data_IF_897784181752
#
_entry.id   IF_897784181752
#
_cell.length_a   1.000
_cell.length_b   1.000
_cell.length_c   1.000
_cell.angle_alpha   90.00
_cell.angle_beta   90.00
_cell.angle_gamma   90.00
#
_symmetry.space_group_name_H-M   'P 1'
#
loop_
_entity.id
_entity.type
_entity.pdbx_description
1 polymer ?
#
# COMPACT_ATOMS: atom_id res chain seq x y z
N UNK A 1 59.32 5.58 -22.05
CA UNK A 1 58.17 4.55 -21.78
C UNK A 1 56.93 5.33 -20.97
N UNK A 2 56.09 5.71 -21.57
CA UNK A 2 54.81 5.98 -21.01
C UNK A 2 53.98 5.29 -20.58
N UNK A 3 53.82 5.33 -19.04
CA UNK A 3 52.86 4.69 -18.40
C UNK A 3 51.41 5.39 -18.71
N UNK A 4 50.33 5.02 -19.07
CA UNK A 4 49.38 5.24 -19.64
C UNK A 4 48.37 4.68 -18.30
N UNK A 5 48.32 5.62 -17.46
CA UNK A 5 46.89 5.54 -16.60
C UNK A 5 46.12 5.17 -16.63
N UNK A 6 45.11 4.38 -17.12
CA UNK A 6 43.44 4.10 -17.22
C UNK A 6 42.76 4.49 -15.86
N UNK A 7 42.31 5.37 -15.54
CA UNK A 7 41.19 5.77 -14.72
C UNK A 7 39.79 5.40 -15.09
N UNK A 8 39.48 4.17 -14.23
CA UNK A 8 38.16 3.73 -14.23
C UNK A 8 37.21 4.48 -13.89
N UNK A 9 36.50 5.02 -14.28
CA UNK A 9 35.35 6.16 -13.20
C UNK A 9 34.10 5.14 -12.79
N UNK A 10 34.11 4.53 -12.13
CA UNK A 10 33.22 3.75 -11.45
C UNK A 10 31.82 4.81 -11.20
N UNK A 11 30.93 4.97 -12.24
CA UNK A 11 29.90 5.69 -12.49
C UNK A 11 28.82 5.04 -11.26
N UNK A 12 28.44 5.10 -9.75
CA UNK A 12 27.64 5.03 -8.73
C UNK A 12 26.00 5.27 -9.38
N UNK A 13 25.41 4.55 -9.83
CA UNK A 13 24.40 4.88 -10.05
C UNK A 13 23.58 5.40 -8.98
N UNK A 14 23.11 5.88 -7.56
CA UNK A 14 22.75 6.22 -6.92
C UNK A 14 20.73 6.04 -7.11
N UNK A 15 20.16 5.02 -6.75
CA UNK A 15 18.95 5.05 -7.36
C UNK A 15 18.38 5.75 -6.18
N UNK A 16 17.50 6.87 -6.66
CA UNK A 16 16.68 7.62 -5.83
C UNK A 16 15.46 7.19 -5.02
N UNK A 17 15.54 6.08 -4.39
CA UNK A 17 14.61 5.64 -3.44
C UNK A 17 14.48 6.66 -2.10
N UNK A 18 13.42 7.37 -1.87
CA UNK A 18 13.88 8.15 -0.41
C UNK A 18 13.46 7.26 0.57
N UNK A 19 14.20 7.72 1.66
CA UNK A 19 14.35 6.70 2.68
C UNK A 19 12.77 7.08 3.58
N UNK A 20 12.14 6.07 4.47
CA UNK A 20 11.11 6.43 4.85
C UNK A 20 11.51 7.26 6.39
N UNK A 21 10.72 8.55 6.61
CA UNK A 21 10.80 8.91 7.41
C UNK A 21 10.71 8.39 9.06
N UNK A 22 11.60 8.73 10.03
CA UNK A 22 11.45 8.35 11.43
C UNK A 22 9.64 8.43 11.51
N UNK A 23 9.55 7.54 12.69
CA UNK A 23 7.97 7.24 12.85
C UNK A 23 8.19 8.52 14.20
N UNK A 24 7.00 9.59 14.07
CA UNK A 24 6.51 10.18 14.99
C UNK A 24 5.55 9.57 16.46
N UNK A 25 6.80 10.15 17.57
CA UNK A 25 5.77 9.20 18.82
C UNK A 25 4.44 9.91 19.41
N UNK A 26 3.95 11.27 18.50
CA UNK A 26 2.82 11.72 18.86
C UNK A 26 1.66 11.80 17.49
N UNK A 27 2.01 10.86 17.18
CA UNK A 27 0.70 10.50 15.62
C UNK A 27 1.27 8.74 15.59
N UNK A 28 -0.19 8.57 15.20
CA UNK A 28 -0.10 6.55 14.32
C UNK A 28 0.38 6.58 13.15
N UNK A 29 1.06 5.10 13.04
CA UNK A 29 1.73 4.81 11.80
C UNK A 29 0.66 3.72 11.38
N UNK A 30 0.42 3.88 10.08
CA UNK A 30 -0.24 2.31 9.60
C UNK A 30 0.54 2.19 8.15
N UNK A 31 1.34 1.15 7.90
CA UNK A 31 1.86 0.48 7.15
C UNK A 31 1.12 -0.38 6.73
N UNK A 32 1.29 -0.65 5.25
CA UNK A 32 0.15 -1.73 4.09
C UNK A 32 0.95 -2.80 4.07
N UNK A 33 0.00 -4.08 4.17
CA UNK A 33 0.48 -5.37 3.61
C UNK A 33 -0.24 -6.13 2.81
N UNK A 34 0.19 -6.93 2.11
CA UNK A 34 -0.67 -7.91 1.38
C UNK A 34 -0.59 -9.33 1.51
N UNK A 35 -0.91 -10.63 1.92
CA UNK A 35 -0.60 -11.21 2.60
C UNK A 35 -0.35 -12.31 1.24
N UNK A 36 -0.62 -12.13 0.33
CA UNK A 36 0.02 -12.48 -1.05
C UNK A 36 0.13 -11.63 -2.03
N UNK A 37 1.72 -11.58 -1.73
CA UNK A 37 2.35 -9.77 -2.76
C UNK A 37 2.90 -10.14 -4.03
N UNK A 38 2.23 -10.97 -4.74
CA UNK A 38 2.66 -11.15 -6.13
C UNK A 38 1.54 -10.52 -6.69
N UNK A 39 1.53 -9.61 -7.72
CA UNK A 39 0.78 -8.71 -8.38
C UNK A 39 -0.39 -8.15 -7.68
N UNK A 40 0.01 -7.71 -6.26
CA UNK A 40 -0.73 -6.54 -5.64
C UNK A 40 -0.21 -5.56 -5.25
N UNK A 41 -1.26 -4.11 -5.09
CA UNK A 41 -0.13 -3.42 -4.72
C UNK A 41 -1.15 -2.05 -3.58
N UNK A 42 -0.76 -2.22 -2.42
CA UNK A 42 -1.82 -1.13 -1.30
C UNK A 42 -1.21 -0.28 -0.92
N UNK A 43 -1.94 1.33 -1.85
CA UNK A 43 -1.16 2.27 -1.45
C UNK A 43 -2.39 3.47 -0.80
N UNK A 44 -1.73 4.47 0.06
CA UNK A 44 -2.12 5.26 0.24
C UNK A 44 -3.01 6.47 -0.71
N UNK A 45 -3.93 7.00 -0.67
CA UNK A 45 -4.92 7.75 -1.57
C UNK A 45 -5.64 8.60 -1.28
N UNK A 46 -6.35 9.38 0.07
CA UNK A 46 -6.73 9.58 0.59
C UNK A 46 -7.32 9.64 2.53
N UNK A 47 -6.33 10.72 2.92
CA UNK A 47 -6.63 10.87 4.29
C UNK A 47 -7.82 11.86 4.78
N UNK A 48 -8.59 11.73 5.41
CA UNK A 48 -9.68 12.73 5.70
C UNK A 48 -10.45 13.46 4.52
N UNK A 49 -10.64 12.65 3.41
CA UNK A 49 -11.12 13.38 1.80
C UNK A 49 -9.44 14.50 1.20
N UNK A 50 -8.84 14.04 2.18
CA UNK A 50 -7.09 14.95 1.29
C UNK A 50 -6.47 13.85 0.41
N UNK A 51 -6.30 14.30 -0.52
CA UNK A 51 -5.18 13.24 -1.47
C UNK A 51 -3.57 13.89 -0.66
N UNK A 52 -3.14 12.22 -0.87
CA UNK A 52 -2.20 12.46 -0.18
C UNK A 52 -0.48 11.83 -1.31
N UNK A 53 0.15 12.62 -1.03
CA UNK A 53 1.18 12.84 -1.97
C UNK A 53 2.48 11.69 -1.57
N UNK A 54 2.61 10.68 -0.21
CA UNK A 54 3.13 9.46 0.07
C UNK A 54 2.48 8.18 -0.06
N UNK A 55 2.57 7.77 -0.61
CA UNK A 55 1.38 6.10 -1.16
C UNK A 55 1.67 5.03 -0.28
N UNK A 56 3.13 5.01 0.80
CA UNK A 56 3.59 3.68 0.97
C UNK A 56 2.83 3.83 2.30
N UNK A 57 2.51 4.70 3.54
CA UNK A 57 1.99 4.52 4.68
C UNK A 57 1.09 6.09 5.20
N UNK A 58 0.24 5.57 6.11
CA UNK A 58 -0.14 6.86 6.41
C UNK A 58 0.37 7.13 7.91
N UNK A 59 0.04 8.42 8.08
CA UNK A 59 0.56 8.99 9.39
C UNK A 59 -0.54 9.65 9.79
N UNK A 60 -1.56 9.46 11.13
CA UNK A 60 -2.39 9.88 11.16
C UNK A 60 -2.12 10.89 12.67
N UNK A 61 -2.75 11.63 13.04
CA UNK A 61 -2.96 12.11 14.75
C UNK A 61 -3.96 11.27 15.03
N UNK A 62 -3.80 11.18 16.51
CA UNK A 62 -4.81 10.37 17.77
C UNK A 62 -6.42 10.77 17.09
N UNK A 63 -7.58 9.99 17.43
CA UNK A 63 -8.39 9.84 17.17
C UNK A 63 -9.10 9.59 15.80
N UNK A 64 -10.21 9.82 15.31
CA UNK A 64 -11.34 9.39 14.55
C UNK A 64 -10.31 9.62 13.20
N UNK A 65 -10.42 8.91 11.79
CA UNK A 65 -10.17 9.20 10.45
C UNK A 65 -10.42 8.03 9.72
N UNK A 66 -10.63 8.88 8.14
CA UNK A 66 -11.03 7.98 7.07
C UNK A 66 -10.02 7.57 6.06
N UNK A 67 -9.66 6.75 5.67
CA UNK A 67 -8.55 6.63 5.31
C UNK A 67 -9.17 5.81 3.85
N UNK A 68 -8.84 6.26 2.68
CA UNK A 68 -9.19 5.38 1.67
C UNK A 68 -7.85 5.03 0.99
N UNK A 69 -7.44 3.88 0.65
CA UNK A 69 -6.30 3.08 -0.27
C UNK A 69 -6.95 2.87 -1.74
N UNK A 70 -5.96 2.95 -2.18
CA UNK A 70 -5.61 2.34 -3.62
C UNK A 70 -5.32 0.68 -3.61
N UNK A 71 -6.09 -0.29 -4.15
CA UNK A 71 -5.81 -1.20 -4.18
C UNK A 71 -5.86 -1.99 -5.87
N UNK A 72 -4.84 -2.45 -6.66
CA UNK A 72 -3.97 -2.64 -7.51
C UNK A 72 -4.29 -4.61 -7.54
N UNK A 73 -4.78 -5.25 -8.10
CA UNK A 73 -4.95 -6.82 -7.57
C UNK A 73 -5.17 -7.05 -9.41
N UNK A 74 -4.37 -8.25 -9.80
CA UNK A 74 -4.67 -9.31 -10.43
C UNK A 74 -5.94 -9.78 -10.28
N UNK A 75 -6.96 -10.23 -11.43
CA UNK A 75 -8.05 -11.16 -11.76
C UNK A 75 -8.18 -12.06 -12.60
N UNK A 76 -8.45 -13.66 -12.06
CA UNK A 76 -8.83 -14.63 -13.61
C UNK A 76 -9.18 -13.70 -14.73
N UNK A 77 -8.03 -13.86 -15.64
CA UNK A 77 -8.92 -13.73 -17.32
C UNK A 77 -9.97 -14.78 -17.70
N UNK A 78 -11.23 -14.45 -17.59
CA UNK A 78 -12.19 -15.02 -18.79
C UNK A 78 -11.99 -15.45 -20.09
N UNK A 79 -11.63 -16.71 -20.00
CA UNK A 79 -10.91 -17.07 -21.52
C UNK A 79 -11.85 -18.87 -21.73
N UNK A 80 -12.82 -18.32 -22.68
CA UNK A 80 -13.65 -19.30 -23.76
C UNK A 80 -12.05 -21.04 -23.43
N UNK A 81 -12.62 -21.66 -24.03
CA UNK A 81 -11.69 -22.75 -24.47
C UNK A 81 -11.01 -22.98 -25.31
N UNK A 82 -9.39 -22.74 -24.97
CA UNK A 82 -8.51 -22.36 -26.07
C UNK A 82 -7.79 -21.30 -26.32
N UNK A 83 -7.88 -19.86 -25.18
CA UNK A 83 -7.32 -18.98 -25.12
C UNK A 83 -6.62 -18.80 -23.93
N UNK A 84 -5.15 -18.58 -23.45
CA UNK A 84 -4.65 -18.18 -22.54
C UNK A 84 -5.00 -16.47 -22.34
N UNK A 85 -6.19 -16.41 -21.49
CA UNK A 85 -6.73 -14.75 -21.20
C UNK A 85 -5.49 -14.50 -20.26
N UNK A 86 -4.73 -13.73 -20.85
CA UNK A 86 -3.74 -12.96 -19.63
C UNK A 86 -4.79 -12.47 -18.40
N UNK A 87 -3.96 -12.13 -17.11
CA UNK A 87 -4.58 -11.96 -16.48
C UNK A 87 -5.26 -9.96 -16.47
N UNK A 88 -6.07 -10.13 -15.70
CA UNK A 88 -6.31 -8.52 -15.66
C UNK A 88 -6.04 -7.51 -14.91
N UNK A 89 -5.92 -6.58 -14.76
CA UNK A 89 -5.42 -5.89 -13.52
C UNK A 89 -6.48 -5.60 -13.19
N UNK A 90 -6.64 -5.06 -11.79
CA UNK A 90 -8.44 -4.71 -11.12
C UNK A 90 -7.63 -3.50 -10.52
N UNK A 91 -8.14 -2.28 -10.62
CA UNK A 91 -8.02 -1.46 -9.51
C UNK A 91 -9.40 -0.49 -8.56
N UNK A 92 -8.74 -0.54 -7.37
CA UNK A 92 -10.50 -0.69 -6.44
C UNK A 92 -9.92 0.49 -5.37
N UNK A 93 -10.78 1.31 -4.71
CA UNK A 93 -10.77 1.80 -3.81
C UNK A 93 -11.66 1.62 -2.59
N UNK A 94 -10.23 1.51 -1.62
CA UNK A 94 -11.77 0.34 0.43
C UNK A 94 -11.70 1.89 0.57
N UNK A 95 -12.66 1.90 1.35
CA UNK A 95 -12.61 3.39 2.77
C UNK A 95 -12.90 2.38 3.64
N UNK A 96 -11.83 2.50 5.23
CA UNK A 96 -11.28 2.39 6.16
C UNK A 96 -11.92 3.51 7.35
N UNK A 97 -12.59 3.41 7.94
CA UNK A 97 -12.65 4.12 9.12
C UNK A 97 -12.80 3.88 10.30
N UNK A 98 -11.67 4.36 11.12
CA UNK A 98 -11.54 3.74 12.71
C UNK A 98 -11.66 5.07 13.53
N UNK A 99 -11.73 5.31 14.85
CA UNK A 99 -11.86 6.18 15.78
C UNK A 99 -10.92 6.32 16.72
N UNK A 100 -10.26 5.58 17.26
CA UNK A 100 -9.33 5.03 17.84
C UNK A 100 -7.91 5.01 17.40
N UNK A 101 -7.78 5.90 16.97
CA UNK A 101 -6.05 5.83 16.44
C UNK A 101 -5.41 6.79 17.51
N UNK A 102 -4.25 5.84 18.22
CA UNK A 102 -3.62 6.21 19.11
C UNK A 102 -1.75 6.74 18.83
N UNK A 103 -1.85 7.42 20.10
CA UNK A 103 -0.78 8.14 19.36
C UNK A 103 0.70 7.05 20.08
N UNK A 104 1.75 6.70 18.92
CA UNK A 104 2.75 6.25 19.05
C UNK A 104 2.68 4.29 19.11
N UNK A 105 1.57 4.45 18.56
CA UNK A 105 1.06 3.03 17.92
C UNK A 105 1.20 2.76 16.57
N UNK A 106 1.04 1.61 16.18
CA UNK A 106 1.63 0.91 15.06
C UNK A 106 0.46 -0.13 14.57
N UNK A 107 -0.22 0.21 13.47
CA UNK A 107 -1.23 -0.64 12.93
C UNK A 107 -0.86 -1.07 11.18
N UNK A 108 -1.59 -1.98 10.97
CA UNK A 108 -1.52 -2.51 9.60
C UNK A 108 -2.47 -2.87 8.93
N UNK A 109 -2.74 -2.14 7.52
CA UNK A 109 -3.98 -2.38 7.30
C UNK A 109 -3.57 -3.29 5.96
N UNK A 110 -4.17 -4.38 5.83
CA UNK A 110 -3.81 -5.47 5.23
C UNK A 110 -5.33 -5.44 3.96
N UNK A 111 -4.61 -5.66 2.90
CA UNK A 111 -5.33 -5.68 1.71
C UNK A 111 -5.44 -7.51 0.84
N UNK A 112 -6.75 -7.66 0.89
CA UNK A 112 -6.85 -9.14 0.25
C UNK A 112 -7.51 -8.92 -1.16
N UNK A 113 -7.77 -9.82 -1.81
CA UNK A 113 -8.83 -10.23 -2.90
C UNK A 113 -8.96 -11.62 -3.29
N UNK A 114 -10.30 -11.87 -3.41
CA UNK A 114 -11.09 -13.48 -3.06
C UNK A 114 -11.78 -12.87 -4.80
N UNK A 115 -10.97 -13.74 -5.66
CA UNK A 115 -11.25 -13.60 -7.24
C UNK A 115 -11.82 -12.21 -7.39
N UNK A 116 -12.92 -11.54 -7.42
CA UNK A 116 -12.93 -9.90 -7.77
C UNK A 116 -13.30 -9.08 -6.89
N UNK A 117 -12.89 -9.73 -5.81
CA UNK A 117 -13.60 -9.13 -4.45
C UNK A 117 -12.53 -8.38 -3.64
N UNK A 118 -12.28 -7.48 -3.46
CA UNK A 118 -11.28 -6.58 -2.65
C UNK A 118 -11.62 -6.66 -1.19
N UNK A 119 -10.87 -6.76 -0.24
CA UNK A 119 -11.40 -6.67 1.33
C UNK A 119 -10.07 -5.64 2.25
N UNK A 120 -9.96 -4.56 2.62
CA UNK A 120 -9.12 -4.29 4.06
C UNK A 120 -9.67 -4.76 5.31
N UNK A 121 -8.20 -5.30 5.89
CA UNK A 121 -8.69 -5.14 7.76
C UNK A 121 -7.22 -3.90 8.03
N UNK A 122 -7.82 -3.87 9.15
CA UNK A 122 -7.09 -2.86 10.12
C UNK A 122 -6.85 -3.33 11.61
N UNK A 123 -5.75 -3.76 11.41
CA UNK A 123 -4.94 -4.56 12.40
C UNK A 123 -4.27 -3.25 13.69
N UNK A 124 -4.20 -3.46 14.92
CA UNK A 124 -3.51 -3.16 15.54
C UNK A 124 -1.96 -3.91 16.10
N UNK A 125 -1.42 -3.08 16.76
CA UNK A 125 0.14 -3.83 17.23
C UNK A 125 -0.16 -5.31 17.91
N UNK A 126 -1.07 -5.72 18.71
CA UNK A 126 -1.70 -6.74 18.52
C UNK A 126 -2.57 -7.84 18.25
N UNK A 127 -2.64 -7.14 16.77
CA UNK A 127 -2.82 -8.18 15.84
C UNK A 127 -4.83 -8.66 15.82
N UNK A 128 -5.00 -7.36 16.46
CA UNK A 128 -6.64 -7.63 16.94
C UNK A 128 -6.89 -6.75 15.41
N UNK A 129 -8.50 -7.36 14.79
CA UNK A 129 -8.85 -6.33 13.97
C UNK A 129 -9.90 -5.26 14.36
N UNK A 130 -9.27 -4.29 14.18
CA UNK A 130 -10.05 -2.92 15.04
C UNK A 130 -11.04 -2.07 14.11
N UNK A 131 -10.86 -2.35 12.69
CA UNK A 131 -11.80 -1.50 11.66
C UNK A 131 -11.56 -3.09 10.04
N UNK A 132 -12.71 -2.55 9.59
CA UNK A 132 -12.87 -3.31 8.17
C UNK A 132 -13.08 -2.40 7.02
N UNK A 133 -12.89 -2.32 5.45
CA UNK A 133 -13.47 -1.55 4.63
C UNK A 133 -14.98 -1.45 4.95
N UNK A 134 -15.82 -0.01 4.66
CA UNK A 134 -17.11 -0.19 4.87
C UNK A 134 -17.58 -0.09 3.18
N UNK A 135 -16.62 0.46 2.47
CA UNK A 135 -17.09 0.69 1.27
C UNK A 135 -15.53 0.11 -0.15
N UNK A 136 -16.11 -0.40 -1.37
CA UNK A 136 -15.41 -0.67 -2.04
C UNK A 136 -15.79 -0.55 -3.50
N UNK A 137 -14.77 0.79 -3.84
CA UNK A 137 -15.33 0.94 -6.00
C UNK A 137 -13.81 0.78 -6.56
N UNK A 138 -14.41 0.31 -7.27
CA UNK A 138 -13.37 -0.09 -8.55
C UNK A 138 -13.84 0.35 -9.39
N UNK A 139 -12.52 0.65 -10.50
CA UNK A 139 -12.60 0.89 -12.09
C UNK A 139 -12.47 -0.10 -13.03
N UNK A 140 -13.23 -0.07 -13.90
CA UNK A 140 -12.96 -1.65 -14.70
C UNK A 140 -12.22 -1.20 -16.09
#
# INVERSE_FOLDING_TARGET
MRSLTLLLAASVMTGCTSPLPAVNPQMAWVEFSTPFPNDKLLMAERLDNQRMSEGRYFQVTPGSHELIVRFDFEVPGGGGMGTMSSPRERLCYLTITYDHFEAGQRYVLEGRSISFTPSARLYNAKREIVAEDRQAYCII
#
